data_IF_664553439043
#
_entry.id   IF_664553439043
#
_cell.length_a   1.000
_cell.length_b   1.000
_cell.length_c   1.000
_cell.angle_alpha   90.00
_cell.angle_beta   90.00
_cell.angle_gamma   90.00
#
_symmetry.space_group_name_H-M   'P 1'
#
loop_
_entity.id
_entity.type
_entity.pdbx_description
1 polymer ?
#
# COMPACT_ATOMS: atom_id res chain seq x y z
N UNK A 1 -7.84 -37.13 5.34
CA UNK A 1 -8.34 -36.39 3.71
C UNK A 1 -8.65 -35.05 3.55
N UNK A 2 -8.36 -33.76 3.38
CA UNK A 2 -7.50 -33.34 2.72
C UNK A 2 -6.68 -32.12 3.19
N UNK A 3 -5.66 -32.31 2.86
CA UNK A 3 -4.39 -31.04 3.42
C UNK A 3 -5.03 -30.13 2.30
N UNK A 4 -5.48 -28.98 2.42
CA UNK A 4 -6.05 -27.98 2.05
C UNK A 4 -4.95 -27.24 1.41
N UNK A 5 -4.13 -27.58 0.12
CA UNK A 5 -3.34 -26.52 0.02
C UNK A 5 -3.69 -25.70 -0.87
N UNK A 6 -3.95 -24.66 -0.03
CA UNK A 6 -4.20 -23.54 -1.05
C UNK A 6 -3.62 -22.76 -1.67
N UNK A 7 -3.53 -22.50 -3.06
CA UNK A 7 -2.40 -21.92 -4.14
C UNK A 7 -1.70 -20.77 -3.18
N UNK A 8 -0.41 -21.22 -4.05
CA UNK A 8 0.62 -19.84 -3.65
C UNK A 8 0.24 -18.13 -3.41
N UNK A 9 -0.95 -18.30 -4.39
CA UNK A 9 -1.67 -16.74 -4.11
C UNK A 9 -2.39 -16.38 -3.31
N UNK A 10 -2.86 -17.86 -2.54
CA UNK A 10 -4.39 -17.27 -1.53
C UNK A 10 -3.85 -17.53 -0.45
N UNK A 11 -2.06 -18.12 0.21
CA UNK A 11 -1.67 -17.82 1.43
C UNK A 11 -1.69 -16.20 1.56
N UNK A 12 -1.96 -16.13 2.84
CA UNK A 12 -1.68 -15.21 3.41
C UNK A 12 -0.36 -15.29 4.16
N UNK A 13 0.19 -13.72 4.16
CA UNK A 13 1.16 -13.48 4.57
C UNK A 13 1.66 -13.96 6.28
N UNK A 14 2.81 -15.04 6.36
CA UNK A 14 3.11 -15.70 8.01
C UNK A 14 3.97 -15.09 8.93
N UNK A 15 4.21 -13.80 8.27
CA UNK A 15 5.38 -13.29 8.94
C UNK A 15 5.76 -11.62 7.98
N UNK A 16 5.88 -10.96 9.45
CA UNK A 16 5.95 -9.23 9.04
C UNK A 16 6.92 -9.15 7.56
N UNK A 17 7.91 -9.66 7.66
CA UNK A 17 8.75 -9.75 6.07
C UNK A 17 8.00 -9.70 4.77
N UNK A 18 6.82 -10.97 4.95
CA UNK A 18 6.02 -11.32 3.89
C UNK A 18 5.03 -10.38 3.63
N UNK A 19 4.18 -10.13 4.71
CA UNK A 19 3.23 -9.04 4.56
C UNK A 19 4.30 -7.77 4.30
N UNK A 20 5.03 -6.97 4.58
CA UNK A 20 5.88 -6.22 3.82
C UNK A 20 5.98 -5.94 2.82
N UNK A 21 6.50 -7.33 2.43
CA UNK A 21 6.70 -7.40 0.56
C UNK A 21 5.62 -7.43 0.09
N UNK A 22 4.35 -7.83 0.36
CA UNK A 22 3.09 -7.94 -0.31
C UNK A 22 2.50 -6.94 0.02
N UNK A 23 2.82 -5.96 0.83
CA UNK A 23 2.05 -4.64 0.85
C UNK A 23 3.19 -3.48 0.35
N UNK A 24 4.10 -4.03 -0.53
CA UNK A 24 5.11 -2.45 -1.32
C UNK A 24 4.50 -1.97 -1.98
N UNK A 25 3.90 -2.84 -3.21
CA UNK A 25 3.44 -2.12 -4.25
C UNK A 25 2.35 -1.42 -3.76
N UNK A 26 1.05 -1.77 -2.77
CA UNK A 26 0.27 -0.90 -2.43
C UNK A 26 0.59 0.66 -1.82
N UNK A 27 1.43 0.30 -1.10
CA UNK A 27 2.23 1.46 -0.07
C UNK A 27 2.77 2.21 -1.66
N UNK A 28 3.30 2.09 -2.24
CA UNK A 28 3.97 2.84 -3.47
C UNK A 28 2.49 3.36 -4.05
N UNK A 29 1.62 2.74 -4.35
CA UNK A 29 0.08 3.32 -5.35
C UNK A 29 -0.55 4.16 -4.27
N UNK A 30 -0.26 3.85 -3.29
CA UNK A 30 -1.02 4.64 -2.21
C UNK A 30 -0.44 6.01 -1.60
N UNK A 31 1.14 6.06 -2.04
CA UNK A 31 1.93 7.16 -1.39
C UNK A 31 1.96 8.59 -2.71
N UNK A 32 1.59 7.86 -3.91
CA UNK A 32 1.74 8.98 -5.08
C UNK A 32 0.06 10.46 -5.20
N UNK A 33 -0.66 9.44 -4.85
CA UNK A 33 -1.88 10.21 -4.27
C UNK A 33 -2.06 10.76 -2.99
N UNK A 34 -1.45 11.00 -2.14
CA UNK A 34 -1.18 11.29 -1.35
C UNK A 34 -0.19 12.49 -1.25
N UNK A 35 1.13 12.15 -1.65
CA UNK A 35 2.22 13.24 -2.53
C UNK A 35 1.31 14.84 -2.61
N UNK A 36 0.68 13.88 -3.91
CA UNK A 36 0.17 15.23 -4.79
C UNK A 36 -1.07 15.91 -3.88
N UNK A 37 -1.93 15.16 -3.04
CA UNK A 37 -3.21 16.00 -2.38
C UNK A 37 -2.21 17.12 -1.51
N UNK A 38 -0.74 16.80 -0.90
CA UNK A 38 -0.16 17.72 0.45
C UNK A 38 0.63 18.27 -0.39
N UNK A 39 0.79 18.45 -1.69
CA UNK A 39 1.65 19.21 -2.79
C UNK A 39 0.52 20.50 -3.34
N UNK A 40 -0.40 19.73 -3.55
CA UNK A 40 -1.79 20.78 -3.93
C UNK A 40 -2.00 21.85 -2.43
N UNK A 41 -2.67 20.82 -1.83
CA UNK A 41 -2.82 21.60 -0.41
C UNK A 41 -2.40 22.72 0.29
N UNK A 42 -0.62 22.67 -0.10
CA UNK A 42 0.18 23.80 0.29
C UNK A 42 0.35 24.87 -0.83
N UNK A 43 0.63 24.62 -2.29
CA UNK A 43 0.22 25.56 -3.34
C UNK A 43 -0.40 26.21 -3.21
N UNK A 44 -2.04 25.61 -3.26
CA UNK A 44 -3.54 26.46 -3.09
C UNK A 44 -3.49 26.94 -1.95
N UNK A 45 -3.70 26.41 -0.65
CA UNK A 45 -3.62 26.93 0.89
C UNK A 45 -2.52 27.84 0.69
N UNK A 46 -1.43 28.11 0.69
CA UNK A 46 -0.01 29.17 1.01
C UNK A 46 -0.75 30.13 -0.56
N UNK A 47 -1.29 30.11 -0.76
CA UNK A 47 -1.78 31.44 -1.95
C UNK A 47 -3.09 32.19 -1.81
N UNK A 48 -3.94 31.36 -1.03
CA UNK A 48 -5.21 31.91 -0.03
C UNK A 48 -5.24 32.40 0.98
N UNK A 49 -3.87 32.27 1.62
CA UNK A 49 -3.37 33.16 2.71
C UNK A 49 -2.91 34.24 2.32
#
# INVERSE_FOLDING_TARGET
MSSNHLPASERKAQNLEEAKKEMWPFALYTAIPVIITIAIAFYFGSTAN
#
